data_IF_072535431045
#
_entry.id   IF_072535431045
#
_cell.length_a   1.000
_cell.length_b   1.000
_cell.length_c   1.000
_cell.angle_alpha   90.00
_cell.angle_beta   90.00
_cell.angle_gamma   90.00
#
_symmetry.space_group_name_H-M   'P 1'
#
loop_
_entity.id
_entity.type
_entity.pdbx_description
1 polymer ?
#
# COMPACT_ATOMS: atom_id res chain seq x y z
N UNK A 1 -4.61 -39.84 -3.83
CA UNK A 1 -3.91 -39.08 -4.64
C UNK A 1 -4.47 -37.42 -5.10
N UNK A 2 -5.40 -37.79 -5.32
CA UNK A 2 -6.68 -36.42 -6.20
C UNK A 2 -6.30 -35.28 -5.13
N UNK A 3 -6.58 -35.37 -4.04
CA UNK A 3 -6.74 -34.09 -2.79
C UNK A 3 -6.03 -33.28 -3.00
N UNK A 4 -4.45 -33.54 -2.65
CA UNK A 4 -3.16 -32.42 -2.85
C UNK A 4 -3.70 -31.27 -4.19
N UNK A 5 -4.02 -31.58 -5.47
CA UNK A 5 -4.17 -30.90 -6.27
C UNK A 5 -5.13 -30.03 -6.50
N UNK A 6 -6.71 -30.66 -5.58
CA UNK A 6 -7.45 -29.19 -4.96
C UNK A 6 -7.36 -28.39 -3.72
N UNK A 7 -6.47 -28.94 -2.82
CA UNK A 7 -5.76 -27.95 -2.33
C UNK A 7 -5.25 -26.77 -2.90
N UNK A 8 -4.07 -27.47 -3.40
CA UNK A 8 -3.25 -25.81 -3.84
C UNK A 8 -3.77 -24.76 -5.09
N UNK A 9 -4.99 -25.85 -5.62
CA UNK A 9 -5.88 -24.38 -6.24
C UNK A 9 -6.60 -23.92 -5.48
N UNK A 10 -7.04 -24.30 -4.62
CA UNK A 10 -7.91 -23.47 -3.44
C UNK A 10 -7.17 -22.47 -2.83
N UNK A 11 -5.90 -22.82 -1.97
CA UNK A 11 -4.61 -21.95 -1.64
C UNK A 11 -4.29 -20.66 -2.43
N UNK A 12 -3.92 -21.55 -3.81
CA UNK A 12 -3.54 -19.95 -5.31
C UNK A 12 -4.85 -18.81 -5.58
N UNK A 13 -6.20 -19.53 -5.12
CA UNK A 13 -7.54 -18.47 -5.48
C UNK A 13 -7.42 -17.73 -4.07
N UNK A 14 -7.42 -18.32 -3.13
CA UNK A 14 -7.39 -17.30 -1.75
C UNK A 14 -6.41 -16.24 -1.57
N UNK A 15 -5.27 -16.64 -2.27
CA UNK A 15 -3.34 -15.59 -2.49
C UNK A 15 -4.24 -15.11 -2.94
N UNK A 16 -4.34 -15.02 -4.29
CA UNK A 16 -4.74 -14.01 -5.34
C UNK A 16 -6.13 -13.57 -5.39
N UNK A 17 -6.94 -13.86 -4.13
CA UNK A 17 -8.35 -13.20 -3.98
C UNK A 17 -7.23 -11.86 -2.54
N UNK A 18 -6.93 -11.94 -1.78
CA UNK A 18 -6.29 -11.54 -0.47
C UNK A 18 -5.41 -10.71 -1.53
N UNK A 19 -4.24 -11.12 -2.31
CA UNK A 19 -3.67 -9.87 -3.01
C UNK A 19 -3.93 -8.59 -3.97
N UNK A 20 -5.30 -9.14 -4.78
CA UNK A 20 -6.18 -8.32 -5.45
C UNK A 20 -7.17 -7.51 -4.31
N UNK A 21 -7.83 -8.07 -3.20
CA UNK A 21 -8.18 -6.94 -1.98
C UNK A 21 -7.11 -6.21 -1.67
N UNK A 22 -5.64 -6.71 -1.27
CA UNK A 22 -5.02 -5.70 -0.81
C UNK A 22 -4.95 -4.42 -1.90
N UNK A 23 -4.80 -5.06 -3.45
CA UNK A 23 -4.40 -3.77 -4.42
C UNK A 23 -5.46 -2.96 -4.19
N UNK A 24 -6.70 -3.60 -4.07
CA UNK A 24 -7.79 -2.66 -4.18
C UNK A 24 -8.12 -1.68 -2.86
N UNK A 25 -7.78 -2.35 -1.86
CA UNK A 25 -7.32 -1.14 -0.31
C UNK A 25 -6.28 0.09 -0.60
N UNK A 26 -4.98 -0.50 -0.87
CA UNK A 26 -4.31 0.40 -1.48
C UNK A 26 -4.50 1.39 -2.41
N UNK A 27 -5.17 1.09 -3.78
CA UNK A 27 -5.73 2.54 -4.38
C UNK A 27 -6.88 3.20 -3.97
N UNK A 28 -7.89 2.55 -3.35
CA UNK A 28 -8.60 3.28 -2.27
C UNK A 28 -8.12 4.01 -1.58
N UNK A 29 -6.83 4.21 -1.21
CA UNK A 29 -5.90 5.19 -0.12
C UNK A 29 -5.91 5.95 -1.11
N UNK A 30 -5.57 5.54 -2.34
CA UNK A 30 -4.55 6.81 -3.23
C UNK A 30 -5.05 7.89 -3.45
N UNK A 31 -6.77 7.14 -3.86
CA UNK A 31 -7.71 8.20 -4.25
C UNK A 31 -8.38 9.22 -3.52
N UNK A 32 -7.70 8.85 -1.61
CA UNK A 32 -8.03 10.20 -0.98
C UNK A 32 -7.74 11.36 -1.75
N UNK A 33 -8.26 12.78 -1.84
CA UNK A 33 -7.44 13.48 -2.41
C UNK A 33 -6.42 14.61 -1.04
N UNK A 34 -5.33 14.29 -1.72
CA UNK A 34 -4.42 14.85 -0.31
C UNK A 34 -3.10 14.59 -0.44
N UNK A 35 -2.22 15.87 -0.64
CA UNK A 35 -0.76 15.42 -0.51
C UNK A 35 -0.59 14.92 0.78
N UNK A 36 0.30 13.94 1.14
CA UNK A 36 0.55 13.30 2.48
C UNK A 36 1.03 13.79 3.39
N UNK A 37 2.02 14.92 3.42
CA UNK A 37 2.70 16.12 3.76
C UNK A 37 1.74 16.72 4.17
N UNK A 38 1.14 17.33 3.33
CA UNK A 38 0.48 18.44 3.23
C UNK A 38 -1.15 18.08 4.89
N UNK A 39 -1.48 16.75 4.58
CA UNK A 39 -2.31 16.22 5.79
C UNK A 39 -1.71 16.43 6.76
N UNK A 40 -0.52 15.53 7.25
CA UNK A 40 0.06 15.50 8.06
C UNK A 40 0.57 16.65 8.71
N UNK A 41 0.92 17.84 8.17
CA UNK A 41 1.96 18.87 8.74
C UNK A 41 0.74 20.49 8.50
N UNK A 42 -0.42 20.20 7.86
CA UNK A 42 -1.57 21.06 8.00
C UNK A 42 -1.60 21.39 6.84
N UNK A 43 -2.87 22.28 6.41
CA UNK A 43 -2.66 23.07 4.99
C UNK A 43 -2.10 24.39 4.98
N UNK A 44 -1.52 25.09 6.32
CA UNK A 44 -0.71 26.23 5.85
C UNK A 44 0.43 25.63 5.94
N UNK A 45 1.62 24.73 5.80
CA UNK A 45 2.71 24.24 5.94
C UNK A 45 3.58 24.70 5.00
N UNK A 46 4.64 25.15 5.05
CA UNK A 46 5.85 25.50 3.94
C UNK A 46 5.34 24.51 3.09
N UNK A 47 5.95 24.88 1.76
CA UNK A 47 6.16 23.67 0.68
C UNK A 47 7.31 23.08 0.49
N UNK A 48 8.30 23.71 1.06
CA UNK A 48 9.41 22.65 1.09
C UNK A 48 9.59 21.59 2.46
N UNK A 49 8.88 22.10 3.30
CA UNK A 49 8.57 20.90 4.32
C UNK A 49 7.99 19.53 3.84
N UNK A 50 6.60 20.34 3.36
CA UNK A 50 5.73 18.92 2.75
C UNK A 50 6.86 18.16 1.62
N UNK A 51 7.07 18.87 0.81
CA UNK A 51 7.94 18.34 -0.15
C UNK A 51 9.38 16.94 0.63
N UNK A 52 9.62 17.88 1.51
CA UNK A 52 10.68 17.40 2.79
C UNK A 52 9.84 16.03 3.24
N UNK A 53 8.78 15.68 4.15
CA UNK A 53 8.34 14.88 4.57
C UNK A 53 7.59 13.97 3.46
N UNK A 54 7.38 14.41 2.15
CA UNK A 54 6.76 12.87 1.31
C UNK A 54 7.90 12.70 0.85
N UNK A 55 9.04 13.07 0.54
CA UNK A 55 10.39 11.86 0.54
C UNK A 55 10.88 11.30 1.53
N UNK A 56 10.54 11.86 2.69
CA UNK A 56 10.78 10.53 4.16
C UNK A 56 9.78 9.51 3.98
N UNK A 57 8.82 9.76 4.25
CA UNK A 57 7.37 8.92 3.58
C UNK A 57 7.69 7.90 2.73
N UNK A 58 8.20 8.31 1.28
CA UNK A 58 8.36 7.80 0.16
C UNK A 58 7.06 8.35 -0.60
N UNK A 59 6.22 9.15 -0.31
CA UNK A 59 4.91 9.43 -1.22
C UNK A 59 5.26 9.91 -2.29
N UNK A 60 6.07 10.23 -2.49
CA UNK A 60 6.41 11.13 -3.80
C UNK A 60 7.63 9.68 -4.88
N UNK A 61 7.52 8.43 -4.46
CA UNK A 61 7.98 7.59 -5.13
C UNK A 61 6.79 6.79 -6.46
N UNK A 62 7.10 5.72 -7.04
CA UNK A 62 6.38 4.98 -7.76
C UNK A 62 5.30 4.45 -7.05
N UNK A 63 3.93 4.43 -7.37
CA UNK A 63 3.16 3.78 -7.11
C UNK A 63 3.22 2.25 -6.89
N UNK A 64 3.98 1.67 -7.47
CA UNK A 64 4.74 0.49 -7.32
C UNK A 64 5.41 0.02 -6.31
N UNK A 65 6.47 0.92 -5.69
CA UNK A 65 7.07 1.02 -4.86
C UNK A 65 6.37 1.03 -3.62
N UNK A 66 5.57 2.14 -3.81
CA UNK A 66 4.32 2.42 -2.27
C UNK A 66 3.88 1.17 -2.15
N UNK A 67 3.05 0.39 -3.10
CA UNK A 67 2.19 -0.69 -2.82
C UNK A 67 3.49 -1.71 -2.11
N UNK A 68 4.55 -1.74 -2.54
CA UNK A 68 5.48 -3.02 -2.10
C UNK A 68 5.78 -2.50 -0.72
N UNK A 69 6.15 -1.69 -0.37
CA UNK A 69 6.69 -0.82 0.98
C UNK A 69 5.50 -1.81 2.20
N UNK A 70 4.19 -1.05 1.42
CA UNK A 70 2.86 -1.14 2.38
C UNK A 70 2.70 -2.60 2.01
N UNK A 71 2.54 -2.87 1.39
CA UNK A 71 2.33 -4.70 1.22
C UNK A 71 3.36 -5.29 2.04
N UNK A 72 4.25 -5.09 1.96
CA UNK A 72 5.39 -6.10 3.02
C UNK A 72 5.59 -5.72 4.66
N UNK A 73 5.40 -4.29 4.63
CA UNK A 73 4.68 -3.86 6.27
C UNK A 73 3.54 -4.58 6.71
N UNK A 74 2.44 -4.47 5.61
CA UNK A 74 1.46 -5.50 6.14
C UNK A 74 1.41 -6.68 6.82
N UNK A 75 2.68 -7.59 5.74
CA UNK A 75 2.38 -8.80 5.99
C UNK A 75 3.82 -9.42 7.38
N UNK A 76 3.55 -8.17 7.88
CA UNK A 76 4.39 -8.31 9.04
C UNK A 76 3.86 -7.50 9.82
N UNK A 77 2.96 -6.85 9.91
CA UNK A 77 2.00 -6.66 11.43
C UNK A 77 3.40 -4.79 11.82
N UNK A 78 4.45 -4.11 10.66
CA UNK A 78 4.96 -3.24 11.13
C UNK A 78 4.04 -1.99 10.14
N UNK A 79 2.73 -1.17 10.59
CA UNK A 79 2.19 -0.34 9.98
C UNK A 79 2.67 1.14 10.35
#
# INVERSE_FOLDING_TARGET
MLTGRTLSMRAASLLLTLWLVSVLVFLAGQVLPGDVGRVMLGPFADAEAVAALNRDLGADQPLLVQYWRWFSAALTGDF
#
